data_IF_701862795584
#
_entry.id   IF_701862795584
#
_cell.length_a   1.000
_cell.length_b   1.000
_cell.length_c   1.000
_cell.angle_alpha   90.00
_cell.angle_beta   90.00
_cell.angle_gamma   90.00
#
_symmetry.space_group_name_H-M   'P 1'
#
loop_
_entity.id
_entity.type
_entity.pdbx_description
1 polymer ?
#
# COMPACT_ATOMS: atom_id res chain seq x y z
N UNK A 1 -24.42 13.26 13.87
CA UNK A 1 -23.82 12.37 12.74
C UNK A 1 -22.69 13.27 12.43
N UNK A 2 -21.62 12.40 12.07
CA UNK A 2 -20.87 12.95 11.23
C UNK A 2 -20.71 13.39 9.88
N UNK A 3 -20.25 14.08 8.91
CA UNK A 3 -20.53 14.33 7.77
C UNK A 3 -20.40 13.27 6.85
N UNK A 4 -20.34 12.92 5.58
CA UNK A 4 -19.71 11.72 4.38
C UNK A 4 -18.72 12.72 4.40
N UNK A 5 -17.53 11.57 4.02
CA UNK A 5 -16.41 11.90 3.20
C UNK A 5 -16.45 12.50 1.64
N UNK A 6 -15.70 13.14 1.21
CA UNK A 6 -15.34 13.15 -0.21
C UNK A 6 -15.44 12.40 -0.86
N UNK A 7 -16.02 12.54 -2.02
CA UNK A 7 -15.88 11.18 -3.01
C UNK A 7 -14.88 10.72 -3.18
N UNK A 8 -13.99 11.48 -3.54
CA UNK A 8 -12.23 10.94 -3.81
C UNK A 8 -11.89 9.75 -2.53
N UNK A 9 -12.05 9.78 -1.41
CA UNK A 9 -11.73 9.23 -0.52
C UNK A 9 -12.77 8.02 -0.34
N UNK A 10 -13.57 7.70 -0.97
CA UNK A 10 -14.47 6.65 -1.00
C UNK A 10 -13.90 5.01 -1.49
N UNK A 11 -12.75 5.24 -1.93
CA UNK A 11 -11.85 4.04 -2.41
C UNK A 11 -10.36 4.87 -2.73
N UNK A 12 -9.12 3.79 -2.46
CA UNK A 12 -8.15 3.91 -2.90
C UNK A 12 -7.95 4.67 -4.44
N UNK A 13 -8.52 3.67 -5.82
CA UNK A 13 -8.16 4.46 -6.97
C UNK A 13 -9.10 5.37 -7.23
N UNK A 14 -10.23 5.94 -6.32
CA UNK A 14 -10.59 7.57 -6.74
C UNK A 14 -10.04 8.63 -5.95
N UNK A 15 -9.01 8.00 -4.56
CA UNK A 15 -8.33 9.27 -4.40
C UNK A 15 -6.80 9.29 -5.44
N UNK A 16 -6.64 8.29 -5.98
CA UNK A 16 -5.09 8.06 -6.91
C UNK A 16 -5.52 9.05 -7.86
N UNK A 17 -6.78 8.59 -8.62
CA UNK A 17 -7.47 9.39 -9.62
C UNK A 17 -7.51 11.11 -9.38
N UNK A 18 -8.19 11.23 -8.19
CA UNK A 18 -8.11 12.65 -7.64
C UNK A 18 -6.91 13.52 -7.65
N UNK A 19 -5.18 13.00 -6.83
CA UNK A 19 -4.41 13.09 -6.89
C UNK A 19 -3.51 13.49 -8.28
N UNK A 20 -4.13 12.16 -9.12
CA UNK A 20 -3.85 12.26 -10.08
C UNK A 20 -4.17 13.84 -11.33
N UNK A 21 -5.23 13.70 -11.06
CA UNK A 21 -5.85 14.68 -11.67
C UNK A 21 -5.54 15.98 -11.16
N UNK A 22 -5.31 16.78 -10.37
CA UNK A 22 -4.93 17.77 -9.68
C UNK A 22 -3.62 18.20 -9.56
N UNK A 23 -2.65 17.27 -9.60
CA UNK A 23 -1.49 17.07 -9.54
C UNK A 23 -0.69 17.40 -8.12
N UNK A 24 -1.82 16.73 -7.41
CA UNK A 24 -1.64 16.52 -6.11
C UNK A 24 -0.16 15.29 -5.83
N UNK A 25 0.55 15.82 -4.42
CA UNK A 25 0.95 14.34 -3.72
C UNK A 25 -0.09 13.17 -3.79
N UNK A 26 0.75 11.93 -4.04
CA UNK A 26 0.28 10.36 -3.47
C UNK A 26 0.17 10.14 -2.13
N UNK A 27 -0.67 9.99 -1.53
CA UNK A 27 -0.54 9.95 -0.12
C UNK A 27 -1.58 9.01 0.65
N UNK A 28 -1.11 8.80 1.69
CA UNK A 28 -1.77 7.91 2.84
C UNK A 28 -1.84 6.11 1.66
N UNK A 29 -3.05 5.81 1.60
CA UNK A 29 -3.24 4.23 1.36
C UNK A 29 -2.50 4.16 -0.62
N UNK A 30 -2.42 5.46 -1.13
CA UNK A 30 -1.71 5.54 -2.18
C UNK A 30 -0.32 5.99 -3.07
N UNK A 31 0.22 6.34 -1.23
CA UNK A 31 1.50 6.46 -1.40
C UNK A 31 2.40 5.29 -1.92
N UNK A 32 3.58 5.47 -2.66
CA UNK A 32 4.41 4.39 -3.60
C UNK A 32 5.02 3.87 -2.20
N UNK A 33 5.90 4.33 -1.14
CA UNK A 33 6.70 3.76 -0.21
C UNK A 33 5.58 2.68 0.56
N UNK A 34 4.39 3.66 1.15
CA UNK A 34 3.68 2.80 2.11
C UNK A 34 2.77 1.86 1.36
N UNK A 35 3.16 1.29 0.00
CA UNK A 35 2.28 0.42 -0.33
C UNK A 35 3.16 -0.43 -1.15
N UNK A 36 4.54 -0.17 -1.10
CA UNK A 36 5.35 -0.98 -1.49
C UNK A 36 5.86 -1.98 -0.13
N UNK A 37 6.18 -1.11 1.06
CA UNK A 37 5.93 -1.74 2.46
C UNK A 37 5.10 -2.99 2.88
N UNK A 38 3.55 -2.04 2.82
CA UNK A 38 2.57 -3.01 2.93
C UNK A 38 2.78 -4.58 1.67
N UNK A 39 2.94 -4.49 0.41
CA UNK A 39 3.52 -5.45 -0.29
C UNK A 39 4.41 -6.54 0.22
N UNK A 40 5.64 -5.77 0.78
CA UNK A 40 6.90 -6.67 1.36
C UNK A 40 6.40 -7.35 2.54
N UNK A 41 5.67 -6.70 3.68
CA UNK A 41 4.83 -7.39 4.26
C UNK A 41 4.01 -8.26 4.54
N UNK A 42 3.00 -8.35 3.34
CA UNK A 42 2.40 -9.29 2.65
C UNK A 42 3.11 -10.83 2.04
N UNK A 43 3.61 -10.42 1.64
CA UNK A 43 5.56 -11.13 0.99
C UNK A 43 5.70 -11.99 2.06
N UNK A 44 6.26 -11.77 3.19
CA UNK A 44 7.04 -12.28 4.50
C UNK A 44 6.42 -13.22 4.73
N UNK A 45 4.52 -12.54 4.80
CA UNK A 45 3.65 -13.16 6.30
C UNK A 45 3.73 -14.61 5.22
N UNK A 46 3.30 -14.34 3.67
CA UNK A 46 3.51 -15.84 2.99
C UNK A 46 4.24 -16.94 2.85
N UNK A 47 5.65 -16.32 3.06
CA UNK A 47 6.76 -17.21 3.06
C UNK A 47 6.96 -17.74 4.74
N UNK A 48 6.65 -17.11 6.17
CA UNK A 48 6.68 -17.55 6.76
C UNK A 48 5.39 -18.54 7.54
N UNK A 49 4.52 -18.66 6.54
CA UNK A 49 3.53 -19.67 6.72
C UNK A 49 3.78 -20.58 5.93
N UNK A 50 4.40 -20.68 4.41
CA UNK A 50 5.34 -21.55 4.02
C UNK A 50 6.45 -22.28 4.74
N UNK A 51 7.27 -21.69 5.65
CA UNK A 51 8.46 -22.17 5.52
C UNK A 51 8.46 -22.99 7.21
N UNK A 52 7.33 -22.03 8.21
CA UNK A 52 7.28 -21.99 9.66
C UNK A 52 8.35 -21.48 10.10
N UNK A 53 9.22 -20.77 9.59
CA UNK A 53 9.81 -20.06 10.32
C UNK A 53 9.73 -18.03 10.41
N UNK A 54 10.29 -17.42 10.71
CA UNK A 54 10.83 -16.03 10.77
C UNK A 54 11.26 -15.76 9.85
N UNK A 55 10.53 -14.62 9.01
CA UNK A 55 11.12 -13.37 7.76
C UNK A 55 11.80 -12.49 8.43
N UNK A 56 12.47 -11.79 8.48
CA UNK A 56 13.06 -11.04 8.90
C UNK A 56 13.02 -9.78 7.50
N UNK A 57 12.61 -8.68 7.73
CA UNK A 57 12.69 -7.18 6.38
C UNK A 57 13.70 -6.19 6.74
N UNK A 58 14.24 -5.39 5.28
CA UNK A 58 13.40 -5.98 4.19
C UNK A 58 13.76 -7.55 3.74
N UNK A 59 13.24 -7.46 2.81
CA UNK A 59 12.87 -8.48 1.52
C UNK A 59 14.39 -8.54 0.92
N UNK A 60 14.78 -9.64 0.45
CA UNK A 60 15.97 -9.47 -0.92
C UNK A 60 15.33 -9.19 -1.59
N UNK A 61 16.06 -8.04 -2.52
CA UNK A 61 15.62 -7.05 -3.80
C UNK A 61 15.39 -8.34 -5.04
N UNK A 62 14.09 -8.52 -5.60
CA UNK A 62 14.11 -9.29 -6.52
C UNK A 62 15.04 -8.98 -7.75
N UNK A 63 15.72 -9.36 -8.03
CA UNK A 63 16.74 -9.05 -9.13
C UNK A 63 16.67 -10.18 -10.02
N UNK A 64 15.31 -9.52 -10.71
CA UNK A 64 15.05 -10.40 -11.93
C UNK A 64 15.96 -10.35 -12.88
#
# INVERSE_FOLDING_TARGET
>A
MAPDLPAHFASGPAYFAHCLKNGLPFEGIVNPSISRDAQEILQAGLRAMETGASVSLPLPAFVG
#
